data_IF_761472619877
#
_entry.id   IF_761472619877
#
_cell.length_a   1.000
_cell.length_b   1.000
_cell.length_c   1.000
_cell.angle_alpha   90.00
_cell.angle_beta   90.00
_cell.angle_gamma   90.00
#
_symmetry.space_group_name_H-M   'P 1'
#
loop_
_entity.id
_entity.type
_entity.pdbx_description
1 polymer ?
#
# COMPACT_ATOMS: atom_id res chain seq x y z
N UNK A 1 -21.89 34.37 -12.08
CA UNK A 1 -21.03 33.77 -11.20
C UNK A 1 -20.15 32.64 -10.59
N UNK A 2 -21.39 31.79 -10.88
CA UNK A 2 -21.49 30.07 -10.61
C UNK A 2 -20.18 29.86 -11.82
N UNK A 3 -19.91 29.43 -12.57
CA UNK A 3 -19.11 29.61 -13.74
C UNK A 3 -17.51 29.43 -13.53
N UNK A 4 -17.55 30.95 -12.98
CA UNK A 4 -15.58 31.32 -12.63
C UNK A 4 -15.66 30.41 -11.20
N UNK A 5 -16.62 30.54 -10.16
CA UNK A 5 -16.27 29.39 -9.29
C UNK A 5 -16.06 27.87 -9.36
N UNK A 6 -16.48 27.63 -10.60
CA UNK A 6 -16.23 26.18 -11.11
C UNK A 6 -14.80 25.95 -11.90
N UNK A 7 -14.64 27.18 -12.68
CA UNK A 7 -13.22 26.81 -13.35
C UNK A 7 -12.23 27.09 -12.60
N UNK A 8 -12.52 27.37 -11.39
CA UNK A 8 -11.60 27.92 -10.10
C UNK A 8 -11.16 27.04 -9.18
N UNK A 9 -12.03 26.10 -9.02
CA UNK A 9 -11.87 24.78 -8.18
C UNK A 9 -11.50 23.71 -9.35
N UNK A 10 -12.14 23.31 -10.38
CA UNK A 10 -10.93 22.77 -11.31
C UNK A 10 -9.59 22.87 -11.85
N UNK A 11 -9.61 24.03 -11.86
CA UNK A 11 -7.61 24.54 -12.16
C UNK A 11 -6.97 24.14 -10.71
N UNK A 12 -7.73 24.07 -9.34
CA UNK A 12 -6.85 23.90 -8.46
C UNK A 12 -6.89 22.31 -8.20
N UNK A 13 -8.23 21.85 -8.72
CA UNK A 13 -7.64 19.90 -8.16
C UNK A 13 -6.59 19.64 -9.75
N UNK A 14 -6.00 20.49 -10.65
CA UNK A 14 -5.14 20.15 -11.48
C UNK A 14 -4.02 20.34 -11.15
N UNK A 15 -4.30 22.13 -10.69
CA UNK A 15 -2.85 22.07 -10.02
C UNK A 15 -1.81 21.32 -9.03
N UNK A 16 -2.93 21.11 -8.22
CA UNK A 16 -3.16 20.04 -6.53
C UNK A 16 -2.20 18.97 -6.88
N UNK A 17 -3.13 18.19 -7.76
CA UNK A 17 -2.76 16.79 -8.74
C UNK A 17 -1.18 16.94 -9.01
N UNK A 18 -0.79 17.92 -10.34
CA UNK A 18 0.42 17.92 -10.53
C UNK A 18 1.54 18.37 -9.77
N UNK A 19 1.06 19.09 -9.20
CA UNK A 19 2.24 19.47 -7.56
C UNK A 19 2.26 18.11 -6.88
N UNK A 20 1.32 17.28 -6.14
CA UNK A 20 1.54 16.26 -5.65
C UNK A 20 2.37 15.14 -6.56
N UNK A 21 2.24 15.35 -7.72
CA UNK A 21 2.92 14.46 -8.65
C UNK A 21 4.24 15.12 -8.57
N UNK A 22 4.62 16.15 -8.64
CA UNK A 22 6.05 16.60 -8.61
C UNK A 22 6.83 16.69 -7.58
N UNK A 23 6.17 16.75 -6.49
CA UNK A 23 7.16 16.14 -5.34
C UNK A 23 7.27 14.81 -4.54
N UNK A 24 6.34 14.27 -5.44
CA UNK A 24 6.65 12.86 -4.33
C UNK A 24 6.70 12.15 -6.23
N UNK A 25 7.01 12.29 -6.97
CA UNK A 25 7.09 11.31 -8.24
C UNK A 25 7.24 9.46 -8.50
N UNK A 26 7.92 9.33 -6.96
CA UNK A 26 8.01 7.58 -6.83
C UNK A 26 6.41 6.76 -6.16
N UNK A 27 6.02 8.12 -5.04
CA UNK A 27 4.68 7.31 -5.09
C UNK A 27 3.56 6.93 -5.87
N UNK A 28 3.61 5.88 -6.63
CA UNK A 28 2.71 5.41 -7.23
C UNK A 28 1.66 5.55 -6.54
N UNK A 29 0.55 5.81 -6.90
CA UNK A 29 -0.66 5.57 -6.19
C UNK A 29 -1.17 4.05 -6.77
N UNK A 30 -1.67 3.24 -5.58
CA UNK A 30 -1.27 1.99 -6.64
C UNK A 30 -0.31 0.87 -5.81
N UNK A 31 1.14 1.38 -5.60
CA UNK A 31 2.31 0.33 -5.24
C UNK A 31 2.02 0.76 -3.21
N UNK A 32 0.80 0.10 -3.13
CA UNK A 32 0.92 -0.40 -1.49
C UNK A 32 1.90 -1.09 -1.56
N UNK A 33 3.15 -1.00 -1.10
CA UNK A 33 4.62 -1.71 -0.72
C UNK A 33 3.84 -3.04 -0.19
N UNK A 34 3.50 -3.65 -1.30
CA UNK A 34 3.76 -5.24 -1.21
C UNK A 34 5.44 -5.48 -0.73
N UNK A 35 5.53 -4.97 0.02
CA UNK A 35 7.11 -5.06 1.02
C UNK A 35 6.41 -6.68 1.94
N UNK A 36 6.88 -7.52 1.26
CA UNK A 36 6.98 -9.06 1.34
C UNK A 36 6.11 -9.24 1.83
N UNK A 37 4.95 -9.33 2.40
CA UNK A 37 4.67 -10.49 3.42
C UNK A 37 5.07 -12.18 3.14
N UNK A 38 6.29 -12.01 3.86
CA UNK A 38 7.25 -13.00 3.38
C UNK A 38 6.73 -14.49 3.22
N UNK A 39 6.96 -15.43 2.45
CA UNK A 39 5.95 -16.95 2.44
C UNK A 39 6.01 -16.84 3.81
N UNK A 40 4.77 -17.23 4.51
CA UNK A 40 4.32 -17.68 5.75
C UNK A 40 5.22 -19.27 6.04
N UNK A 41 6.24 -18.94 7.27
CA UNK A 41 7.04 -20.07 7.33
C UNK A 41 6.36 -21.58 7.44
N UNK A 42 6.93 -22.88 6.88
CA UNK A 42 6.21 -23.70 7.20
C UNK A 42 7.05 -24.32 8.41
N UNK A 43 6.28 -25.34 8.93
CA UNK A 43 7.19 -26.50 9.74
C UNK A 43 7.77 -27.45 8.98
N UNK A 44 8.89 -27.42 9.02
CA UNK A 44 9.28 -29.07 7.93
C UNK A 44 8.85 -30.38 8.63
N UNK A 45 8.81 -30.64 9.87
CA UNK A 45 8.23 -31.55 10.40
C UNK A 45 6.47 -32.25 10.15
N UNK A 46 5.62 -31.42 10.33
CA UNK A 46 4.23 -31.59 10.32
C UNK A 46 3.65 -30.79 8.75
N UNK A 47 4.40 -29.52 8.67
CA UNK A 47 3.93 -29.09 7.38
C UNK A 47 2.58 -28.06 7.71
N UNK A 48 2.24 -27.59 8.72
CA UNK A 48 2.02 -26.31 9.54
C UNK A 48 2.34 -25.09 9.71
N UNK A 49 1.09 -23.40 9.26
CA UNK A 49 2.25 -22.56 9.31
C UNK A 49 2.57 -22.04 10.64
N UNK A 50 3.57 -21.63 10.52
CA UNK A 50 4.30 -21.01 12.00
C UNK A 50 3.58 -19.79 12.47
N UNK A 51 2.66 -19.48 13.34
CA UNK A 51 2.39 -17.89 13.55
C UNK A 51 3.41 -17.48 14.29
N UNK A 52 3.78 -16.39 14.23
CA UNK A 52 4.81 -15.69 15.01
C UNK A 52 6.25 -16.27 14.75
N UNK A 53 7.14 -16.18 16.07
CA UNK A 53 8.34 -16.49 16.12
C UNK A 53 8.36 -17.93 17.11
N UNK A 54 7.50 -19.05 17.00
CA UNK A 54 7.26 -19.94 17.48
C UNK A 54 7.67 -20.88 17.15
N UNK A 55 8.11 -22.05 18.03
CA UNK A 55 8.90 -23.39 17.75
C UNK A 55 7.20 -24.39 17.10
N UNK A 56 7.96 -25.57 16.22
CA UNK A 56 6.77 -26.25 15.75
C UNK A 56 6.30 -27.05 16.99
N UNK A 57 5.11 -26.63 16.84
CA UNK A 57 3.69 -27.58 17.66
C UNK A 57 4.05 -28.67 16.60
N UNK A 58 4.31 -29.39 16.55
CA UNK A 58 3.78 -30.68 15.77
C UNK A 58 3.00 -31.88 16.66
N UNK A 59 3.32 -31.83 18.02
CA UNK A 59 2.79 -32.70 18.83
C UNK A 59 1.82 -32.46 19.83
N UNK A 60 0.70 -32.30 20.08
CA UNK A 60 -0.53 -32.75 20.37
C UNK A 60 -2.01 -31.57 19.53
#
# INVERSE_FOLDING_TARGET
MLVKIVTLFLVFMVVMGAVQRWINPKRKIGKRDQTRLGRPRKCPECGRFLIGTGTCTCKN
#
